data_IF_109668841277
#
_entry.id   IF_109668841277
#
_cell.length_a   1.000
_cell.length_b   1.000
_cell.length_c   1.000
_cell.angle_alpha   90.00
_cell.angle_beta   90.00
_cell.angle_gamma   90.00
#
_symmetry.space_group_name_H-M   'P 1'
#
loop_
_entity.id
_entity.type
_entity.pdbx_description
1 polymer ?
#
# COMPACT_ATOMS: atom_id res chain seq x y z
N UNK A 1 20.37 -7.25 -16.17
CA UNK A 1 18.90 -7.74 -15.51
C UNK A 1 19.09 -9.18 -14.56
N UNK A 2 19.82 -10.14 -15.04
CA UNK A 2 19.60 -11.64 -14.40
C UNK A 2 20.35 -11.67 -13.22
N UNK A 3 22.03 -10.52 -13.07
CA UNK A 3 22.45 -10.38 -11.90
C UNK A 3 21.21 -9.94 -10.59
N UNK A 4 20.90 -8.41 -11.21
CA UNK A 4 19.76 -7.86 -9.73
C UNK A 4 18.55 -8.45 -9.43
N UNK A 5 18.10 -9.86 -10.92
CA UNK A 5 17.38 -10.56 -9.94
C UNK A 5 17.72 -11.88 -8.92
N UNK A 6 19.02 -12.30 -9.04
CA UNK A 6 19.88 -13.44 -8.09
C UNK A 6 19.65 -12.24 -7.12
N UNK A 7 20.31 -11.71 -7.21
CA UNK A 7 20.29 -10.53 -5.94
C UNK A 7 19.72 -10.21 -4.84
N UNK A 8 18.34 -10.01 -5.71
CA UNK A 8 16.62 -9.68 -5.32
C UNK A 8 16.08 -11.36 -4.59
N UNK A 9 16.23 -12.05 -5.47
CA UNK A 9 16.00 -13.42 -5.03
C UNK A 9 16.52 -14.37 -4.00
N UNK A 10 17.73 -13.86 -3.47
CA UNK A 10 18.58 -14.34 -2.50
C UNK A 10 17.52 -15.22 -0.88
N UNK A 11 17.67 -16.50 -1.10
CA UNK A 11 16.78 -17.22 -0.17
C UNK A 11 17.40 -16.58 1.31
N UNK A 12 18.60 -16.51 1.78
CA UNK A 12 18.95 -15.64 3.23
C UNK A 12 18.75 -13.95 2.71
N UNK A 13 17.55 -13.26 4.05
CA UNK A 13 17.15 -12.19 3.89
C UNK A 13 18.51 -11.20 4.21
N UNK A 14 19.31 -11.26 4.85
CA UNK A 14 20.47 -10.54 5.23
C UNK A 14 21.36 -10.64 4.35
N UNK A 15 21.58 -11.92 3.83
CA UNK A 15 22.71 -11.41 2.26
C UNK A 15 21.87 -10.72 0.73
N UNK A 16 20.26 -10.42 0.76
CA UNK A 16 19.83 -10.18 -0.03
C UNK A 16 20.08 -8.55 -0.44
N UNK A 17 19.74 -8.03 -1.39
CA UNK A 17 20.27 -6.87 -1.64
C UNK A 17 19.09 -5.64 -1.22
N UNK A 18 19.64 -4.37 -1.08
CA UNK A 18 18.49 -3.55 -0.33
C UNK A 18 18.14 -3.10 -1.21
N UNK A 19 16.99 -2.04 -1.09
CA UNK A 19 16.11 -1.17 -2.43
C UNK A 19 17.09 -0.47 -2.53
N UNK A 20 17.63 0.24 -1.58
CA UNK A 20 19.02 0.92 -2.54
C UNK A 20 20.21 0.77 -3.04
N UNK A 21 20.40 -0.04 -2.72
CA UNK A 21 21.37 -1.04 -3.77
C UNK A 21 20.89 -1.54 -4.85
N UNK A 22 19.78 -2.16 -4.98
CA UNK A 22 18.81 -2.53 -6.41
C UNK A 22 19.19 -1.62 -7.17
N UNK A 23 18.57 0.18 -6.81
CA UNK A 23 18.25 1.06 -7.72
C UNK A 23 19.59 2.00 -8.22
N UNK A 24 20.79 1.67 -7.74
CA UNK A 24 22.09 1.89 -8.52
C UNK A 24 22.86 0.71 -9.11
N UNK A 25 22.21 -0.34 -9.38
CA UNK A 25 22.75 -1.34 -9.66
C UNK A 25 23.07 -1.27 -11.64
N UNK A 26 23.72 -1.60 -12.18
CA UNK A 26 24.09 -1.38 -13.52
C UNK A 26 23.10 -1.62 -14.52
N UNK A 27 21.70 -2.32 -14.16
CA UNK A 27 20.82 -3.02 -14.88
C UNK A 27 19.63 -1.54 -14.97
N UNK A 28 19.79 -0.80 -13.64
CA UNK A 28 19.05 0.63 -14.18
C UNK A 28 19.87 1.61 -14.69
N UNK A 29 21.14 1.82 -15.35
CA UNK A 29 22.09 2.13 -15.83
C UNK A 29 22.66 1.79 -17.33
N UNK A 30 21.95 0.95 -17.65
CA UNK A 30 22.91 -0.02 -19.13
C UNK A 30 21.81 0.51 -19.90
N UNK A 31 21.87 0.64 -21.31
CA UNK A 31 21.30 0.69 -22.23
C UNK A 31 20.24 -0.56 -22.49
N UNK A 32 18.95 -0.79 -22.50
CA UNK A 32 18.15 0.81 -22.28
C UNK A 32 17.99 1.26 -21.67
N UNK A 33 17.91 2.65 -21.42
CA UNK A 33 17.76 3.13 -19.75
C UNK A 33 16.03 3.44 -19.10
N UNK A 34 15.75 3.59 -18.10
CA UNK A 34 14.60 3.57 -17.71
C UNK A 34 13.60 4.67 -18.70
N UNK A 35 12.49 4.11 -18.29
CA UNK A 35 11.59 5.04 -19.06
C UNK A 35 11.27 6.14 -18.77
N UNK A 36 11.27 7.59 -19.61
CA UNK A 36 10.39 8.42 -19.03
C UNK A 36 8.84 8.69 -18.17
N UNK A 37 9.41 9.08 -17.03
CA UNK A 37 7.99 9.28 -16.55
C UNK A 37 6.92 9.56 -17.44
N UNK A 38 7.02 10.88 -17.93
CA UNK A 38 5.82 11.65 -18.48
C UNK A 38 5.59 10.64 -19.80
N UNK A 39 6.11 9.40 -20.38
CA UNK A 39 5.98 8.96 -21.30
C UNK A 39 4.75 7.49 -21.10
N UNK A 40 4.63 7.27 -19.32
CA UNK A 40 3.87 6.02 -19.07
C UNK A 40 2.55 6.76 -18.97
N UNK A 41 1.63 5.53 -18.94
CA UNK A 41 0.31 6.02 -18.97
C UNK A 41 -0.13 6.47 -17.19
N UNK A 42 -0.97 7.26 -17.50
CA UNK A 42 -1.69 7.72 -16.15
C UNK A 42 -2.69 6.58 -15.77
N UNK A 43 -2.33 5.80 -14.30
CA UNK A 43 -3.42 5.33 -13.27
C UNK A 43 -4.43 5.99 -12.82
N UNK A 44 -5.30 5.39 -12.86
CA UNK A 44 -5.95 5.69 -11.31
C UNK A 44 -5.42 5.22 -9.99
N UNK A 45 -5.36 6.50 -9.31
CA UNK A 45 -5.37 5.48 -7.52
C UNK A 45 -5.72 4.21 -7.76
N UNK A 46 -5.10 3.12 -7.00
CA UNK A 46 -5.68 2.02 -6.78
C UNK A 46 -6.32 2.16 -5.11
N UNK A 47 -7.69 1.46 -5.02
CA UNK A 47 -8.52 1.43 -4.55
C UNK A 47 -7.95 -0.19 -3.33
N UNK A 48 -6.99 -0.46 -3.73
CA UNK A 48 -6.51 -1.50 -3.23
C UNK A 48 -6.15 -1.49 -1.54
N UNK A 49 -5.20 -0.35 -1.03
CA UNK A 49 -4.73 0.27 -0.13
C UNK A 49 -6.25 0.82 0.79
N UNK A 50 -6.28 1.06 0.06
CA UNK A 50 -8.00 1.72 0.94
C UNK A 50 -8.62 0.54 1.66
N UNK A 51 -8.61 -0.06 1.32
CA UNK A 51 -9.27 -1.69 2.01
C UNK A 51 -8.47 -2.14 3.23
N UNK A 52 -7.47 -2.21 2.92
CA UNK A 52 -6.78 -2.97 4.12
C UNK A 52 -6.93 -1.83 5.41
N UNK A 53 -6.39 -0.24 4.99
CA UNK A 53 -6.91 0.73 6.16
C UNK A 53 -7.96 0.63 6.19
N UNK A 54 -9.60 0.41 5.88
CA UNK A 54 -10.56 0.11 5.95
C UNK A 54 -11.20 -1.17 7.52
N UNK A 55 -10.45 -2.16 6.89
CA UNK A 55 -10.41 -3.21 7.94
C UNK A 55 -9.53 -2.93 9.25
N UNK A 56 -8.56 -2.51 9.31
CA UNK A 56 -7.51 -1.77 10.33
C UNK A 56 -8.42 -1.09 11.30
N UNK A 57 -9.41 -0.02 10.63
CA UNK A 57 -9.60 0.82 11.13
C UNK A 57 -11.17 0.22 11.93
N UNK A 58 -11.67 -0.41 11.61
CA UNK A 58 -12.77 -1.15 11.85
C UNK A 58 -12.83 -2.13 13.68
N UNK A 59 -11.48 -2.80 13.60
CA UNK A 59 -10.92 -3.45 15.01
C UNK A 59 -10.97 -2.86 16.10
N UNK A 60 -10.57 -1.20 15.85
CA UNK A 60 -10.64 -0.44 16.78
C UNK A 60 -11.90 -0.04 17.60
N UNK A 61 -13.19 -0.35 17.25
CA UNK A 61 -14.47 0.35 17.99
C UNK A 61 -14.25 -0.99 18.96
N UNK A 62 -14.58 -0.90 20.74
CA UNK A 62 -15.60 -1.49 21.18
C UNK A 62 -16.66 -0.89 21.41
N UNK A 63 -17.73 -1.88 21.19
CA UNK A 63 -19.42 -2.14 20.75
C UNK A 63 -19.77 -1.45 22.71
N UNK A 64 -19.83 -0.25 23.04
CA UNK A 64 -20.65 -0.03 23.67
C UNK A 64 -22.06 -0.42 23.67
N UNK A 65 -22.28 -1.48 24.67
CA UNK A 65 -23.63 -2.04 25.10
C UNK A 65 -24.08 -0.56 26.04
N UNK A 66 -25.25 -0.81 25.72
CA UNK A 66 -26.55 0.02 26.83
C UNK A 66 -27.04 1.01 26.20
N UNK A 67 -28.25 0.81 26.36
CA UNK A 67 -29.66 2.04 26.17
C UNK A 67 -30.72 1.99 25.79
N UNK A 68 -31.65 1.33 25.96
CA UNK A 68 -32.62 1.46 25.93
C UNK A 68 -33.40 2.74 27.25
N UNK A 69 -33.44 3.73 26.61
CA UNK A 69 -34.49 5.05 27.35
C UNK A 69 -34.98 6.24 26.66
N UNK A 70 -36.69 6.38 26.08
CA UNK A 70 -36.73 7.40 25.39
C UNK A 70 -37.35 9.11 25.67
N UNK A 71 -37.42 9.49 24.45
CA UNK A 71 -38.46 10.69 25.45
C UNK A 71 -39.10 11.01 23.69
N UNK A 72 -40.38 11.14 24.30
CA UNK A 72 -41.94 11.32 23.60
C UNK A 72 -41.63 12.60 22.96
N UNK A 73 -41.69 12.98 22.13
CA UNK A 73 -41.93 14.35 21.38
C UNK A 73 -42.94 14.62 20.63
N UNK A 74 -44.44 14.96 21.23
CA UNK A 74 -45.86 15.18 20.06
C UNK A 74 -45.13 16.43 19.61
N UNK A 75 -45.29 16.96 18.41
CA UNK A 75 -45.50 18.07 17.97
C UNK A 75 -46.44 18.06 16.47
N UNK A 76 -47.89 18.56 16.99
CA UNK A 76 -48.70 19.11 16.18
C UNK A 76 -48.34 20.22 15.01
N UNK A 77 -49.14 20.23 13.49
CA UNK A 77 -49.58 21.12 13.21
C UNK A 77 -50.57 20.60 12.36
#
# INVERSE_FOLDING_TARGET
MLDLLQQMLQLDPVRRISAREALVHDWSWTWPYPADPKKLSKYAPSEEMNHAKREASLVQQPKALGGLQGRMGMSSA
#
